data_IF_801225758209
#
_entry.id   IF_801225758209
#
_cell.length_a   1.000
_cell.length_b   1.000
_cell.length_c   1.000
_cell.angle_alpha   90.00
_cell.angle_beta   90.00
_cell.angle_gamma   90.00
#
_symmetry.space_group_name_H-M   'P 1'
#
loop_
_entity.id
_entity.type
_entity.pdbx_description
1 polymer ?
#
# COMPACT_ATOMS: atom_id res chain seq x y z
N UNK A 1 13.98 8.61 -8.93
CA UNK A 1 12.90 9.32 -8.50
C UNK A 1 12.33 10.67 -9.26
N UNK A 2 11.65 10.77 -9.28
CA UNK A 2 11.52 12.46 -9.89
C UNK A 2 11.58 13.99 -9.28
N UNK A 3 12.13 14.61 -10.11
CA UNK A 3 12.45 16.07 -8.98
C UNK A 3 11.45 16.20 -8.34
N UNK A 4 11.08 17.04 -7.10
CA UNK A 4 10.75 17.58 -6.56
C UNK A 4 10.09 16.77 -4.92
N UNK A 5 10.05 15.48 -4.97
CA UNK A 5 9.44 14.83 -4.35
C UNK A 5 10.02 14.73 -2.97
N UNK A 6 9.90 15.08 -2.02
CA UNK A 6 10.50 15.56 -0.82
C UNK A 6 11.27 14.16 -0.51
N UNK A 7 12.60 14.15 0.22
CA UNK A 7 13.38 13.19 0.51
C UNK A 7 13.11 12.98 2.13
N UNK A 8 14.04 11.62 2.60
CA UNK A 8 14.06 11.19 4.07
C UNK A 8 13.22 11.43 4.78
N UNK A 9 12.71 11.43 5.86
CA UNK A 9 11.43 11.37 6.77
C UNK A 9 10.31 11.68 5.97
N UNK A 10 9.93 12.86 5.78
CA UNK A 10 8.93 13.74 5.50
C UNK A 10 8.21 12.99 3.77
N UNK A 11 9.55 12.66 2.73
CA UNK A 11 9.07 11.29 1.60
C UNK A 11 8.92 10.27 1.90
N UNK A 12 9.57 9.81 2.61
CA UNK A 12 8.55 8.42 3.48
C UNK A 12 7.48 8.39 3.55
N UNK A 13 6.81 9.32 4.89
CA UNK A 13 5.66 9.52 5.30
C UNK A 13 4.50 10.42 3.86
N UNK A 14 5.15 11.17 3.50
CA UNK A 14 3.91 11.94 2.43
C UNK A 14 2.86 10.80 1.84
N UNK A 15 3.30 9.27 0.99
CA UNK A 15 1.94 8.79 0.51
C UNK A 15 1.79 8.21 1.91
N UNK A 16 1.98 7.55 2.90
CA UNK A 16 1.53 7.25 4.04
C UNK A 16 -0.05 8.32 4.78
N UNK A 17 0.51 9.97 4.78
CA UNK A 17 -0.64 10.69 5.16
C UNK A 17 -1.54 11.19 3.86
N UNK A 18 -1.26 10.82 2.43
CA UNK A 18 -2.00 10.75 1.44
C UNK A 18 -3.23 9.65 1.35
N UNK A 19 -2.87 8.85 1.90
CA UNK A 19 -3.56 7.03 2.49
C UNK A 19 -4.67 7.44 3.51
N UNK A 20 -4.15 8.24 4.72
CA UNK A 20 -5.02 8.20 5.61
C UNK A 20 -6.28 9.55 5.38
N UNK A 21 -5.82 10.25 4.51
CA UNK A 21 -6.83 11.37 3.66
C UNK A 21 -7.83 10.68 2.96
N UNK A 22 -7.22 9.64 2.36
CA UNK A 22 -8.56 9.45 1.19
C UNK A 22 -9.08 8.13 2.62
N UNK A 23 -8.13 7.23 2.84
CA UNK A 23 -9.58 6.14 3.75
C UNK A 23 -9.26 6.42 5.19
N UNK A 24 -10.55 6.54 5.97
CA UNK A 24 -10.70 6.32 7.30
C UNK A 24 -10.02 4.78 7.82
N UNK A 25 -10.11 4.66 9.49
CA UNK A 25 -9.58 3.36 9.91
C UNK A 25 -8.48 2.95 9.33
N UNK A 26 -7.39 3.82 8.17
CA UNK A 26 -6.11 2.94 7.81
C UNK A 26 -5.82 2.24 8.38
N UNK A 27 -5.36 1.54 8.44
CA UNK A 27 -4.26 0.57 9.01
C UNK A 27 -3.31 -0.34 8.61
N UNK A 28 -2.32 -0.43 8.53
CA UNK A 28 -0.91 -1.06 7.94
C UNK A 28 -0.38 -2.42 9.01
N UNK A 29 -0.98 -3.55 8.94
CA UNK A 29 -0.68 -4.73 9.56
C UNK A 29 0.85 -5.10 9.06
N UNK A 30 1.73 -5.20 9.50
CA UNK A 30 2.73 -6.36 8.91
C UNK A 30 2.35 -7.86 9.29
N UNK A 31 2.25 -8.18 7.78
CA UNK A 31 2.14 -9.72 8.03
C UNK A 31 3.10 -10.65 8.38
N UNK A 32 4.56 -10.04 7.41
CA UNK A 32 5.64 -11.22 7.32
C UNK A 32 6.50 -9.94 6.95
N UNK A 33 7.96 -10.90 7.25
CA UNK A 33 9.45 -10.12 6.73
C UNK A 33 10.60 -11.06 6.49
N UNK A 34 11.09 -10.64 6.13
CA UNK A 34 12.47 -11.22 5.84
C UNK A 34 13.51 -10.09 5.92
N UNK A 35 14.58 -10.91 6.97
CA UNK A 35 15.61 -9.82 6.80
C UNK A 35 16.97 -10.39 6.34
N UNK A 36 17.67 -9.82 5.49
CA UNK A 36 18.93 -10.76 5.12
C UNK A 36 20.25 -9.53 4.77
N UNK A 37 21.16 -9.24 5.40
CA UNK A 37 21.83 -8.17 5.18
C UNK A 37 21.96 -6.95 5.76
N UNK A 38 22.05 -6.24 4.88
CA UNK A 38 21.59 -4.97 5.19
C UNK A 38 19.83 -4.60 4.57
N UNK A 39 19.30 -5.11 4.38
CA UNK A 39 17.81 -5.73 3.43
C UNK A 39 16.82 -6.16 4.13
N UNK A 40 15.52 -5.38 4.46
CA UNK A 40 14.34 -5.64 5.29
C UNK A 40 13.01 -5.68 4.09
N UNK A 41 12.71 -6.71 3.87
CA UNK A 41 11.38 -7.23 2.89
C UNK A 41 10.34 -7.25 3.86
N UNK A 42 9.01 -6.72 3.59
CA UNK A 42 7.75 -6.88 5.03
C UNK A 42 6.43 -6.85 4.07
N UNK A 43 5.38 -7.63 4.12
CA UNK A 43 4.75 -8.24 3.62
C UNK A 43 3.51 -7.26 4.44
N UNK A 44 2.60 -6.37 3.85
CA UNK A 44 1.73 -5.56 4.79
C UNK A 44 0.43 -5.79 4.44
N UNK A 45 -0.69 -6.38 4.85
CA UNK A 45 -2.09 -5.96 5.04
C UNK A 45 -2.63 -4.30 5.14
N UNK A 46 -3.23 -3.90 3.89
CA UNK A 46 -3.87 -2.34 4.32
C UNK A 46 -4.87 -2.51 3.84
N UNK A 47 -5.22 -1.72 5.08
CA UNK A 47 -6.95 -1.85 5.09
C UNK A 47 -7.61 -0.35 5.58
N UNK A 48 -8.76 0.20 5.11
CA UNK A 48 -9.74 1.31 5.60
C UNK A 48 -10.98 1.33 5.07
N UNK A 49 -11.61 2.53 4.98
CA UNK A 49 -12.99 3.01 4.47
C UNK A 49 -13.02 4.18 3.42
N UNK A 50 -13.13 4.16 2.13
CA UNK A 50 -12.94 5.16 1.16
C UNK A 50 -13.58 6.84 1.83
N UNK A 51 -12.88 7.67 1.97
CA UNK A 51 -13.94 8.45 2.71
C UNK A 51 -13.58 10.42 1.95
N UNK A 52 -12.16 9.77 1.23
CA UNK A 52 -11.59 11.39 1.00
C UNK A 52 -11.55 11.13 -0.46
N UNK A 53 -10.99 11.75 -1.35
CA UNK A 53 -10.68 11.99 -2.97
C UNK A 53 -9.18 10.82 -2.63
N UNK A 54 -9.10 9.85 -4.06
CA UNK A 54 -8.48 8.68 -3.87
C UNK A 54 -7.93 8.98 -5.36
N UNK A 55 -6.91 9.45 -5.93
CA UNK A 55 -6.64 9.57 -7.37
C UNK A 55 -7.27 10.61 -8.16
N UNK A 56 -8.70 11.12 -7.47
CA UNK A 56 -9.62 11.61 -8.36
C UNK A 56 -11.21 11.06 -8.60
N UNK A 57 -11.11 10.56 -7.24
CA UNK A 57 -12.07 9.62 -7.64
C UNK A 57 -12.67 9.58 -6.55
N UNK A 58 -13.93 10.55 -6.11
CA UNK A 58 -15.09 10.34 -5.00
C UNK A 58 -15.00 9.73 -3.96
N UNK A 59 -15.41 10.14 -3.08
CA UNK A 59 -15.43 8.82 -2.17
C UNK A 59 -16.63 7.85 -2.16
N UNK A 60 -16.66 6.70 -1.90
CA UNK A 60 -17.77 5.68 -2.11
C UNK A 60 -17.87 5.21 -1.20
N UNK A 61 -17.51 5.27 -0.02
CA UNK A 61 -17.78 4.39 1.40
C UNK A 61 -17.29 3.08 1.39
N UNK A 62 -16.79 2.47 0.67
CA UNK A 62 -16.44 1.01 0.42
C UNK A 62 -15.45 0.87 1.42
N UNK A 63 -15.36 0.29 2.26
CA UNK A 63 -14.00 -1.03 2.69
C UNK A 63 -13.11 -1.58 1.48
N UNK A 64 -11.51 -1.36 2.17
CA UNK A 64 -10.96 -1.70 1.41
C UNK A 64 -9.72 -2.44 2.02
N UNK A 65 -9.65 -3.62 1.43
CA UNK A 65 -8.51 -4.76 2.09
C UNK A 65 -7.58 -5.44 0.91
N UNK A 66 -6.08 -4.75 0.97
CA UNK A 66 -5.16 -5.18 -0.37
C UNK A 66 -3.57 -4.98 0.51
N UNK A 67 -2.64 -5.48 -0.38
CA UNK A 67 -1.60 -6.45 0.00
C UNK A 67 -0.80 -4.96 -0.44
N UNK A 68 -0.08 -4.80 0.62
CA UNK A 68 1.35 -3.86 -0.01
C UNK A 68 2.51 -4.67 0.14
N UNK A 69 3.72 -4.36 -0.43
CA UNK A 69 5.15 -4.74 -0.31
C UNK A 69 6.08 -3.29 -0.07
N UNK A 70 6.84 -3.78 0.97
CA UNK A 70 8.05 -2.69 1.53
C UNK A 70 9.39 -3.46 0.83
N UNK A 71 9.96 -3.18 0.35
CA UNK A 71 11.84 -3.08 0.67
C UNK A 71 12.44 -2.44 1.17
N UNK A 72 13.35 -2.63 1.99
CA UNK A 72 14.35 -1.75 2.69
C UNK A 72 15.80 -1.79 2.55
N UNK A 73 16.55 -0.91 2.43
CA UNK A 73 18.11 -0.76 2.75
C UNK A 73 18.17 -0.51 3.84
N UNK A 74 18.94 -1.08 4.91
CA UNK A 74 19.04 -0.34 6.30
C UNK A 74 20.53 0.19 6.84
N UNK A 75 20.84 0.88 6.75
CA UNK A 75 21.92 1.41 7.37
C UNK A 75 22.01 2.44 8.92
N UNK A 76 23.09 1.99 9.82
CA UNK A 76 22.84 2.93 10.89
C UNK A 76 21.71 2.37 11.41
N UNK A 77 21.00 1.28 11.36
CA UNK A 77 19.82 0.91 12.44
C UNK A 77 18.44 1.96 11.68
N UNK A 78 18.48 2.79 10.52
CA UNK A 78 17.46 3.31 9.35
C UNK A 78 17.76 2.97 8.45
N UNK A 79 16.05 3.01 7.61
CA UNK A 79 15.86 3.03 6.59
C UNK A 79 16.79 4.09 5.48
N UNK A 80 17.85 3.24 4.83
CA UNK A 80 19.01 4.30 4.08
C UNK A 80 17.47 4.42 2.61
N UNK A 81 16.62 3.43 2.39
CA UNK A 81 16.43 3.43 0.97
C UNK A 81 14.95 2.63 0.80
N UNK A 82 13.72 3.11 0.57
CA UNK A 82 12.76 2.26 0.69
C UNK A 82 12.44 2.23 -1.25
N UNK A 83 11.62 0.81 -1.45
CA UNK A 83 10.72 0.75 -2.62
C UNK A 83 9.72 0.37 -2.24
N UNK A 84 8.57 0.57 -2.66
CA UNK A 84 6.74 0.25 -2.76
C UNK A 84 6.23 -0.26 -3.46
N UNK A 85 5.96 -1.30 -3.29
CA UNK A 85 4.54 -1.88 -3.94
C UNK A 85 3.16 -1.91 -3.45
N UNK A 86 2.23 -1.31 -4.10
CA UNK A 86 0.77 -1.29 -3.49
C UNK A 86 -0.14 -2.21 -4.77
N UNK A 87 -0.79 -3.53 -4.36
CA UNK A 87 -1.84 -3.96 -5.14
C UNK A 87 -3.09 -2.54 -5.30
N UNK A 88 -2.71 -1.58 -6.33
CA UNK A 88 -3.57 -0.16 -6.48
C UNK A 88 -4.77 -1.20 -7.54
N UNK A 89 -4.60 -2.32 -8.18
CA UNK A 89 -5.58 -2.67 -9.25
C UNK A 89 -6.73 -3.61 -8.48
N UNK A 90 -6.56 -4.18 -6.97
CA UNK A 90 -7.19 -4.46 -6.36
C UNK A 90 -8.43 -3.64 -5.48
N UNK A 91 -7.34 -2.21 -5.12
CA UNK A 91 -7.90 -1.57 -4.38
C UNK A 91 -9.10 -0.61 -5.09
N UNK A 92 -8.57 -0.03 -6.68
CA UNK A 92 -9.48 0.53 -7.31
C UNK A 92 -11.04 -0.12 -7.89
N UNK A 93 -10.44 -1.83 -7.73
CA UNK A 93 -11.77 -3.00 -7.81
C UNK A 93 -12.78 -2.42 -6.71
N UNK A 94 -11.65 -2.63 -5.44
CA UNK A 94 -13.02 -2.47 -4.03
C UNK A 94 -14.07 -1.27 -4.21
N UNK A 95 -13.27 -0.23 -4.66
CA UNK A 95 -13.63 1.51 -4.31
C UNK A 95 -14.48 1.22 -6.18
N UNK A 96 -14.89 -0.09 -6.29
CA UNK A 96 -15.54 0.25 -7.67
C UNK A 96 -15.52 0.87 -8.96
N UNK A 97 -14.11 1.65 -9.11
CA UNK A 97 -13.93 2.22 -10.32
C UNK A 97 -13.86 0.98 -11.52
N UNK A 98 -13.01 0.00 -11.11
CA UNK A 98 -12.19 -0.93 -12.19
C UNK A 98 -13.36 -2.03 -11.49
N UNK A 99 -13.83 -3.33 -12.76
CA UNK A 99 -14.23 -4.51 -12.40
C UNK A 99 -13.63 -5.21 -13.68
N UNK A 100 -12.99 -5.99 -13.52
CA UNK A 100 -12.25 -6.70 -14.52
C UNK A 100 -12.81 -7.64 -15.31
N UNK A 101 -12.57 -7.84 -16.34
CA UNK A 101 -13.23 -8.41 -17.61
C UNK A 101 -13.10 -9.89 -17.07
N UNK A 102 -12.16 -10.58 -16.13
CA UNK A 102 -11.47 -12.28 -16.33
C UNK A 102 -11.02 -12.00 -14.77
N UNK A 103 -11.11 -12.86 -13.78
CA UNK A 103 -10.70 -12.81 -12.94
C UNK A 103 -8.74 -12.43 -12.68
N UNK A 104 -8.52 -11.95 -12.03
CA UNK A 104 -7.29 -11.87 -11.72
C UNK A 104 -6.53 -13.12 -11.19
N UNK A 105 -5.33 -13.09 -11.16
CA UNK A 105 -4.27 -14.36 -10.30
C UNK A 105 -4.20 -14.10 -9.01
N UNK A 106 -4.76 -12.41 -8.70
CA UNK A 106 -4.09 -12.45 -7.27
C UNK A 106 -5.94 -12.80 -6.35
N UNK A 107 -6.83 -12.38 -7.13
CA UNK A 107 -8.38 -13.08 -6.92
C UNK A 107 -8.22 -15.07 -6.57
N UNK A 108 -7.36 -15.78 -6.72
CA UNK A 108 -7.08 -16.55 -7.13
C UNK A 108 -6.38 -17.54 -5.90
N UNK A 109 -5.62 -16.66 -4.43
CA UNK A 109 -5.27 -16.97 -3.74
C UNK A 109 -6.09 -16.57 -2.42
N UNK A 110 -7.44 -16.36 -3.15
CA UNK A 110 -8.21 -15.98 -1.45
C UNK A 110 -9.05 -18.14 -1.44
N UNK A 111 -8.62 -18.71 -2.26
CA UNK A 111 -9.65 -19.81 -1.93
C UNK A 111 -8.05 -20.73 -1.76
N UNK A 112 -7.58 -21.07 -0.37
CA UNK A 112 -6.69 -22.43 0.32
C UNK A 112 -6.82 -21.89 1.64
N UNK A 113 -7.80 -21.94 2.60
CA UNK A 113 -7.62 -23.08 3.91
C UNK A 113 -9.06 -23.23 4.51
#
# INVERSE_FOLDING_TARGET
>A
MSPGVATGPEGYLSPARYMRSAFSDARWQADDFVAAGDKLAVRVTFSGVHIGDFLGIAPTGKQVTVQHLHFYRVQDGKAAEHWGARDELSLLCEISLFTPEHATPADAGVAED
#
